data_IF_157374090425
#
_entry.id   IF_157374090425
#
_cell.length_a   1.000
_cell.length_b   1.000
_cell.length_c   1.000
_cell.angle_alpha   90.00
_cell.angle_beta   90.00
_cell.angle_gamma   90.00
#
_symmetry.space_group_name_H-M   'P 1'
#
loop_
_entity.id
_entity.type
_entity.pdbx_description
1 polymer ?
#
# COMPACT_ATOMS: atom_id res chain seq x y z
N UNK A 1 11.71 10.84 29.05
CA UNK A 1 10.31 11.03 27.45
C UNK A 1 9.06 11.51 28.14
N UNK A 2 8.50 11.69 29.51
CA UNK A 2 7.54 12.69 29.78
C UNK A 2 7.71 14.19 29.27
N UNK A 3 8.94 14.33 29.44
CA UNK A 3 9.08 16.03 29.28
C UNK A 3 8.94 16.38 27.96
N UNK A 4 9.18 15.10 27.23
CA UNK A 4 9.25 15.60 25.78
C UNK A 4 7.85 15.28 24.93
N UNK A 5 7.11 15.12 25.79
CA UNK A 5 5.39 14.86 25.41
C UNK A 5 4.61 16.18 25.96
N UNK A 6 4.82 16.71 26.90
CA UNK A 6 4.53 17.77 27.63
C UNK A 6 4.79 19.24 26.99
N UNK A 7 6.33 19.18 26.26
CA UNK A 7 6.64 20.55 25.27
C UNK A 7 6.40 20.18 23.88
N UNK A 8 5.98 18.99 23.63
CA UNK A 8 5.58 19.01 22.66
C UNK A 8 3.30 19.49 22.61
N UNK A 9 2.81 18.71 23.55
CA UNK A 9 1.68 19.44 23.98
C UNK A 9 1.75 20.71 23.92
N UNK A 10 2.71 21.34 24.41
CA UNK A 10 2.53 23.03 24.79
C UNK A 10 2.95 23.56 23.59
N UNK A 11 3.65 23.34 22.87
CA UNK A 11 3.72 23.69 21.34
C UNK A 11 3.10 23.11 20.11
N UNK A 12 2.57 22.25 20.23
CA UNK A 12 1.46 21.80 19.21
C UNK A 12 0.47 20.97 19.98
N UNK A 13 -0.71 21.96 20.38
CA UNK A 13 -2.05 22.06 21.30
C UNK A 13 -2.97 21.20 20.53
N UNK A 14 -3.14 21.59 19.68
CA UNK A 14 -4.15 21.37 18.74
C UNK A 14 -3.71 19.80 17.96
N UNK A 15 -2.33 19.86 17.41
CA UNK A 15 -1.72 18.06 17.28
C UNK A 15 -1.85 17.30 17.94
N UNK A 16 -2.02 17.33 19.25
CA UNK A 16 -1.57 16.29 20.12
C UNK A 16 -2.87 15.98 20.54
N UNK A 17 -4.05 17.24 20.30
CA UNK A 17 -5.58 16.79 21.02
C UNK A 17 -5.61 15.56 19.61
N UNK A 18 -5.57 15.96 18.11
CA UNK A 18 -5.87 15.06 17.20
C UNK A 18 -5.43 13.81 17.36
N UNK A 19 -3.78 13.54 17.93
CA UNK A 19 -3.47 12.29 18.05
C UNK A 19 -4.10 11.54 19.43
N UNK A 20 -4.56 12.21 20.25
CA UNK A 20 -5.17 11.41 20.92
C UNK A 20 -6.47 11.11 20.87
N UNK A 21 -7.28 12.03 20.34
CA UNK A 21 -8.75 11.83 19.86
C UNK A 21 -8.67 10.63 19.28
N UNK A 22 -7.76 10.64 17.99
CA UNK A 22 -7.92 9.69 17.02
C UNK A 22 -8.86 9.81 16.44
N UNK A 23 -9.15 10.82 16.13
CA UNK A 23 -10.31 11.09 14.75
C UNK A 23 -9.84 11.98 13.26
N UNK A 24 -8.34 11.49 13.76
CA UNK A 24 -7.68 12.08 12.14
C UNK A 24 -7.10 10.98 11.36
N UNK A 25 -7.23 9.67 11.92
CA UNK A 25 -6.61 8.76 11.12
C UNK A 25 -6.89 8.21 9.59
N UNK A 26 -5.64 7.99 9.26
CA UNK A 26 -6.44 7.53 7.43
C UNK A 26 -6.08 6.64 7.52
N UNK A 27 -6.60 5.64 7.20
CA UNK A 27 -6.41 3.82 7.15
C UNK A 27 -4.73 3.73 6.03
N UNK A 28 -3.81 2.83 6.06
CA UNK A 28 -3.13 2.66 5.18
C UNK A 28 -3.64 1.53 4.68
N UNK A 29 -3.54 2.02 2.65
CA UNK A 29 -4.66 0.98 2.03
C UNK A 29 -3.08 -0.43 1.64
N UNK A 30 -2.21 -0.10 1.91
CA UNK A 30 -0.78 -0.36 0.55
C UNK A 30 0.40 -0.22 1.10
N UNK A 31 1.24 -0.25 1.37
CA UNK A 31 2.83 -0.45 1.71
C UNK A 31 3.60 -0.21 0.02
N UNK A 32 4.25 0.51 -0.50
CA UNK A 32 4.67 0.40 -1.53
C UNK A 32 6.33 0.71 -1.09
N UNK A 33 7.51 0.49 -1.59
CA UNK A 33 9.07 0.81 -1.43
C UNK A 33 9.11 1.19 -2.20
N UNK A 34 8.84 1.39 -3.18
CA UNK A 34 8.91 2.20 -4.75
C UNK A 34 8.64 3.59 -4.69
N UNK A 35 9.46 4.37 -4.70
CA UNK A 35 8.42 6.13 -4.61
C UNK A 35 7.93 6.61 -6.07
N UNK A 36 8.41 6.15 -6.89
CA UNK A 36 8.31 6.44 -8.36
C UNK A 36 6.55 5.41 -8.57
N UNK A 37 6.18 4.46 -8.30
CA UNK A 37 5.52 3.43 -7.83
C UNK A 37 4.34 4.13 -7.16
N UNK A 38 4.77 4.72 -5.79
CA UNK A 38 3.97 5.36 -5.32
C UNK A 38 3.10 6.75 -5.34
N UNK A 39 3.85 7.08 -6.34
CA UNK A 39 3.38 8.56 -7.37
C UNK A 39 2.30 8.33 -8.09
N UNK A 40 2.73 7.30 -9.03
CA UNK A 40 2.14 7.23 -10.00
C UNK A 40 0.48 6.60 -9.54
N UNK A 41 0.40 5.75 -8.35
CA UNK A 41 -0.94 5.41 -7.99
C UNK A 41 -1.73 6.60 -7.34
N UNK A 42 -1.18 7.08 -6.60
CA UNK A 42 -1.92 8.37 -6.33
C UNK A 42 -2.58 9.53 -7.46
N UNK A 43 -1.53 10.17 -8.07
CA UNK A 43 -2.22 10.81 -9.19
C UNK A 43 -3.35 9.95 -9.97
N UNK A 44 -4.14 8.78 -10.12
CA UNK A 44 -4.57 8.06 -10.61
C UNK A 44 -6.18 8.07 -10.50
N UNK A 45 -6.37 8.68 -9.23
CA UNK A 45 -7.50 8.69 -8.57
C UNK A 45 -9.22 9.35 -9.29
N UNK A 46 -8.96 10.28 -10.68
CA UNK A 46 -9.92 10.43 -11.28
C UNK A 46 -9.84 10.51 -12.79
N UNK A 47 -8.84 9.28 -13.48
CA UNK A 47 -8.71 8.50 -14.56
C UNK A 47 -8.92 7.33 -14.72
N UNK A 48 -9.34 6.32 -15.85
CA UNK A 48 -9.47 4.83 -15.65
C UNK A 48 -8.31 4.11 -14.87
N UNK A 49 -9.47 3.63 -13.85
CA UNK A 49 -8.41 2.69 -12.74
C UNK A 49 -7.61 1.90 -13.55
N UNK A 50 -5.87 2.15 -13.47
CA UNK A 50 -4.86 1.20 -13.98
C UNK A 50 -4.52 0.19 -12.81
N UNK A 51 -4.74 -0.81 -12.26
CA UNK A 51 -4.19 -1.79 -11.23
C UNK A 51 -2.71 -1.77 -11.51
N UNK A 52 -1.70 -1.65 -10.20
CA UNK A 52 -0.86 -1.81 -9.96
C UNK A 52 -0.29 -3.01 -9.50
N UNK A 53 0.76 -3.17 -9.63
CA UNK A 53 1.92 -4.80 -9.04
C UNK A 53 0.89 -5.49 -7.72
N UNK A 54 0.92 -4.20 -6.74
CA UNK A 54 0.82 -4.19 -5.31
C UNK A 54 -1.17 -4.60 -5.78
N UNK A 55 -1.76 -3.91 -6.25
CA UNK A 55 -3.08 -4.23 -6.59
C UNK A 55 -3.57 -5.84 -7.24
N UNK A 56 -2.40 -6.47 -8.32
CA UNK A 56 -2.45 -7.64 -8.67
C UNK A 56 -2.06 -8.64 -7.46
N UNK A 57 -0.61 -8.44 -6.08
CA UNK A 57 -0.56 -8.90 -5.17
C UNK A 57 -1.75 -8.85 -3.76
N UNK A 58 -2.56 -8.50 -4.04
CA UNK A 58 -3.38 -8.16 -3.15
C UNK A 58 -4.61 -9.18 -3.45
N UNK A 59 -4.81 -9.21 -4.56
CA UNK A 59 -5.77 -10.33 -4.49
C UNK A 59 -4.78 -11.77 -4.62
N UNK A 60 -3.90 -11.92 -4.79
CA UNK A 60 -3.53 -13.37 -4.52
C UNK A 60 -3.81 -13.64 -3.27
N UNK A 61 -4.09 -15.15 -3.26
CA UNK A 61 -4.22 -16.19 -2.26
C UNK A 61 -3.00 -17.02 -1.50
N UNK A 62 -2.28 -17.45 -2.40
CA UNK A 62 -1.07 -18.35 -2.43
C UNK A 62 0.02 -17.33 -2.61
N UNK A 63 1.11 -17.77 -2.22
CA UNK A 63 2.36 -17.34 -2.32
C UNK A 63 3.09 -17.47 -4.04
N UNK A 64 2.68 -18.66 -4.10
CA UNK A 64 3.13 -19.18 -5.32
C UNK A 64 2.93 -18.16 -6.55
N UNK A 65 1.06 -17.71 -6.91
CA UNK A 65 0.35 -16.74 -7.74
C UNK A 65 1.12 -15.15 -7.83
N UNK A 66 1.11 -14.63 -6.36
CA UNK A 66 2.64 -13.77 -5.76
C UNK A 66 3.38 -13.32 -6.80
N UNK A 67 4.26 -15.03 -6.51
CA UNK A 67 5.78 -14.87 -7.17
C UNK A 67 5.88 -14.72 -8.81
N UNK A 68 4.58 -15.72 -9.57
CA UNK A 68 4.34 -15.38 -11.12
C UNK A 68 4.05 -14.31 -11.60
N UNK A 69 3.47 -13.57 -10.70
CA UNK A 69 2.54 -12.01 -11.07
C UNK A 69 4.24 -11.17 -11.09
N UNK A 70 4.89 -11.46 -10.10
CA UNK A 70 6.20 -10.49 -9.92
C UNK A 70 6.79 -10.84 -10.74
N UNK A 71 7.05 -12.02 -11.05
CA UNK A 71 8.02 -12.78 -12.42
C UNK A 71 7.49 -12.30 -14.14
N UNK A 72 6.18 -12.42 -14.22
CA UNK A 72 5.36 -11.81 -15.15
C UNK A 72 5.60 -10.12 -15.56
N UNK A 73 5.39 -9.38 -14.32
CA UNK A 73 5.46 -7.99 -14.66
C UNK A 73 6.77 -7.52 -14.84
N UNK A 74 7.77 -8.57 -14.41
CA UNK A 74 9.24 -8.12 -14.32
C UNK A 74 9.58 -8.41 -15.85
N UNK A 75 9.49 -9.48 -16.17
CA UNK A 75 9.53 -9.70 -17.93
C UNK A 75 8.66 -8.87 -18.79
N UNK A 76 8.02 -8.31 -18.10
CA UNK A 76 6.97 -7.36 -19.35
C UNK A 76 8.00 -5.91 -19.32
N UNK A 77 8.99 -5.85 -18.27
CA UNK A 77 9.28 -4.61 -18.14
C UNK A 77 8.69 -3.51 -17.23
N UNK A 78 7.52 -4.03 -16.84
CA UNK A 78 6.07 -2.95 -16.23
C UNK A 78 6.89 -2.64 -14.84
N UNK A 79 7.96 -3.25 -13.85
CA UNK A 79 8.65 -3.07 -12.71
C UNK A 79 10.16 -3.60 -12.86
N UNK A 80 10.90 -2.94 -12.13
CA UNK A 80 12.44 -3.01 -12.36
C UNK A 80 12.76 -4.16 -11.92
N UNK A 81 13.43 -4.68 -11.96
CA UNK A 81 14.80 -6.03 -11.37
C UNK A 81 14.81 -5.78 -9.94
N UNK A 82 15.15 -4.44 -9.29
CA UNK A 82 15.73 -3.88 -8.19
C UNK A 82 14.25 -4.27 -7.21
N UNK A 83 12.89 -3.78 -8.15
CA UNK A 83 11.92 -3.75 -7.19
C UNK A 83 11.25 -4.89 -7.13
N UNK A 84 11.14 -5.80 -8.19
CA UNK A 84 10.94 -7.54 -8.22
C UNK A 84 11.72 -8.15 -7.03
N UNK A 85 12.76 -7.63 -6.70
CA UNK A 85 13.63 -8.66 -5.79
C UNK A 85 12.85 -8.04 -3.93
N UNK A 86 12.94 -6.65 -4.27
CA UNK A 86 12.58 -6.16 -2.79
C UNK A 86 10.61 -6.96 -2.87
N UNK A 87 10.22 -6.84 -3.64
CA UNK A 87 8.89 -7.52 -3.86
C UNK A 87 8.74 -8.80 -3.21
N UNK A 88 9.98 -9.97 -3.86
CA UNK A 88 9.86 -10.64 -3.39
C UNK A 88 10.74 -11.21 -1.95
N UNK A 89 11.52 -10.63 -1.53
CA UNK A 89 11.92 -10.36 -0.56
C UNK A 89 10.96 -10.38 1.17
N UNK A 90 9.63 -8.94 0.46
CA UNK A 90 8.94 -9.10 1.55
C UNK A 90 8.07 -10.37 1.40
N UNK A 91 7.59 -10.62 0.39
CA UNK A 91 6.86 -11.65 0.00
C UNK A 91 7.54 -13.14 0.65
N UNK A 92 8.35 -13.62 0.73
CA UNK A 92 9.20 -14.90 1.65
C UNK A 92 8.73 -14.78 2.80
N UNK A 93 9.06 -12.81 3.86
CA UNK A 93 9.54 -12.72 4.68
C UNK A 93 8.21 -12.72 5.62
N UNK A 94 7.06 -11.85 4.79
CA UNK A 94 5.89 -11.59 6.01
C UNK A 94 4.59 -12.10 4.99
N UNK A 95 4.65 -12.53 3.65
CA UNK A 95 3.77 -13.13 3.06
C UNK A 95 2.73 -12.42 2.14
N UNK A 96 1.56 -12.88 1.74
CA UNK A 96 1.02 -12.27 0.79
C UNK A 96 0.23 -10.85 1.47
N UNK A 97 -0.10 -10.88 2.50
CA UNK A 97 -1.20 -9.95 3.19
C UNK A 97 0.11 -8.83 3.79
N UNK A 98 1.31 -9.39 3.35
CA UNK A 98 2.49 -7.70 3.73
C UNK A 98 2.01 -6.78 2.71
N UNK A 99 1.69 -7.03 1.62
CA UNK A 99 0.88 -6.14 0.86
C UNK A 99 -0.20 -5.06 0.75
N UNK A 100 -1.32 -5.67 2.02
CA UNK A 100 -2.20 -5.07 2.15
C UNK A 100 -3.85 -5.99 2.55
N UNK A 101 -4.35 -5.33 3.04
CA UNK A 101 -6.14 -6.01 3.27
C UNK A 101 -6.19 -6.74 1.60
N UNK A 102 -6.61 -7.69 1.67
CA UNK A 102 -7.31 -8.68 0.24
C UNK A 102 -8.30 -7.38 -0.70
N UNK A 103 -7.94 -7.67 -1.41
CA UNK A 103 -9.12 -6.99 -2.46
C UNK A 103 -10.14 -8.26 -2.69
N UNK A 104 -11.61 -8.09 -2.07
CA UNK A 104 -12.56 -9.05 -2.84
C UNK A 104 -12.54 -9.09 -3.98
N UNK A 105 -12.89 -9.81 -4.86
CA UNK A 105 -13.26 -10.47 -6.54
C UNK A 105 -13.88 -9.46 -6.87
N UNK A 106 -14.62 -8.23 -6.24
CA UNK A 106 -15.97 -7.41 -7.02
C UNK A 106 -15.35 -6.39 -6.46
N UNK A 107 -14.43 -5.90 -6.08
CA UNK A 107 -13.78 -4.57 -5.82
C UNK A 107 -13.63 -3.54 -6.60
N UNK A 108 -13.63 -3.81 -8.32
CA UNK A 108 -14.16 -2.92 -9.34
C UNK A 108 -15.49 -2.97 -9.21
N UNK A 109 -16.41 -3.89 -9.38
CA UNK A 109 -17.75 -3.47 -9.86
C UNK A 109 -18.50 -2.90 -8.86
N UNK A 110 -17.62 -2.87 -7.16
CA UNK A 110 -18.70 -1.86 -6.56
C UNK A 110 -18.41 -0.81 -6.32
N UNK A 111 -17.28 0.14 -7.35
CA UNK A 111 -16.48 1.79 -6.77
C UNK A 111 -17.20 2.17 -8.65
N UNK A 112 -17.45 1.18 -9.66
CA UNK A 112 -18.84 1.82 -10.45
C UNK A 112 -19.96 1.43 -10.77
N UNK A 113 -20.91 2.10 -9.54
CA UNK A 113 -21.82 1.89 -9.84
C UNK A 113 -22.88 1.74 -10.79
N UNK A 114 -23.19 0.26 -10.97
CA UNK A 114 -24.57 -0.08 -11.94
C UNK A 114 -25.14 0.05 -11.18
#
# INVERSE_FOLDING_TARGET
MDVEKESFRKMFPNLAQEMESGNCGIKINSVRSDPATGEKAVSRKFTAYTPDVIDFLRRCDKVEQAEEIICYLEKRGEISSEYARKLRKQLKEKGVRSFGSKKENDHYLKQDGL
#
